data_IF_597535091108
#
_entry.id   IF_597535091108
#
_cell.length_a   1.000
_cell.length_b   1.000
_cell.length_c   1.000
_cell.angle_alpha   90.00
_cell.angle_beta   90.00
_cell.angle_gamma   90.00
#
_symmetry.space_group_name_H-M   'P 1'
#
loop_
_entity.id
_entity.type
_entity.pdbx_description
1 polymer ?
#
# COMPACT_ATOMS: atom_id res chain seq x y z
N UNK A 1 -25.40 8.37 -98.65
CA UNK A 1 -25.43 7.17 -97.93
C UNK A 1 -25.97 6.85 -96.83
N UNK A 2 -26.90 6.85 -96.23
CA UNK A 2 -27.49 6.46 -95.14
C UNK A 2 -26.95 5.18 -94.44
N UNK A 3 -27.48 4.39 -93.17
CA UNK A 3 -27.85 5.26 -91.73
C UNK A 3 -26.96 4.79 -90.78
N UNK A 4 -27.75 5.12 -89.49
CA UNK A 4 -28.01 4.32 -88.68
C UNK A 4 -27.73 4.86 -87.01
N UNK A 5 -29.10 4.79 -86.46
CA UNK A 5 -29.35 5.08 -84.87
C UNK A 5 -28.73 4.02 -84.50
N UNK A 6 -28.11 3.70 -83.48
CA UNK A 6 -28.43 2.50 -82.31
C UNK A 6 -27.92 3.16 -80.94
N UNK A 7 -28.83 2.95 -79.68
CA UNK A 7 -28.41 2.43 -78.61
C UNK A 7 -27.47 2.54 -77.82
N UNK A 8 -27.87 2.41 -76.62
CA UNK A 8 -28.96 2.24 -75.52
C UNK A 8 -28.32 2.47 -74.24
N UNK A 9 -28.94 2.52 -73.40
CA UNK A 9 -28.51 2.00 -71.64
C UNK A 9 -27.66 2.35 -70.87
N UNK A 10 -28.20 3.69 -70.22
CA UNK A 10 -28.72 3.38 -68.92
C UNK A 10 -27.88 2.21 -67.71
N UNK A 11 -27.45 3.08 -66.91
CA UNK A 11 -26.71 2.43 -65.44
C UNK A 11 -25.32 2.87 -65.29
N UNK A 12 -25.75 3.91 -64.68
CA UNK A 12 -24.64 4.27 -63.52
C UNK A 12 -24.91 3.50 -62.33
N UNK A 13 -24.11 2.73 -61.93
CA UNK A 13 -24.47 1.99 -60.73
C UNK A 13 -22.71 2.37 -60.23
N UNK A 14 -22.50 3.29 -59.90
CA UNK A 14 -21.21 4.24 -58.90
C UNK A 14 -21.36 3.99 -57.55
N UNK A 15 -21.11 2.58 -56.87
CA UNK A 15 -20.89 2.32 -55.74
C UNK A 15 -20.82 2.88 -54.63
N UNK A 16 -22.05 2.98 -53.58
CA UNK A 16 -22.39 3.56 -52.73
C UNK A 16 -21.13 3.01 -51.72
N UNK A 17 -20.39 4.38 -51.72
CA UNK A 17 -19.98 4.43 -50.14
C UNK A 17 -19.80 3.08 -48.97
N UNK A 18 -18.62 2.40 -48.83
CA UNK A 18 -18.50 1.07 -48.32
C UNK A 18 -17.59 2.24 -46.75
N UNK A 19 -18.33 2.72 -46.12
CA UNK A 19 -17.98 3.58 -45.04
C UNK A 19 -18.57 2.81 -43.86
N UNK A 20 -17.95 2.80 -42.43
CA UNK A 20 -18.50 2.55 -41.52
C UNK A 20 -18.51 0.69 -41.23
N UNK A 21 -17.83 0.32 -41.35
CA UNK A 21 -17.59 -1.22 -40.13
C UNK A 21 -16.35 -1.73 -39.92
N UNK A 22 -15.70 -0.48 -39.33
CA UNK A 22 -14.37 -0.45 -38.27
C UNK A 22 -14.65 -0.22 -36.81
N UNK A 23 -15.91 0.22 -36.56
CA UNK A 23 -16.06 1.29 -35.14
C UNK A 23 -16.86 0.14 -33.88
N UNK A 24 -17.16 -1.48 -34.44
CA UNK A 24 -17.55 -2.08 -33.10
C UNK A 24 -16.70 -2.45 -32.48
N UNK A 25 -15.13 -2.88 -33.04
CA UNK A 25 -13.85 -3.84 -31.93
C UNK A 25 -13.43 -3.37 -31.31
N UNK A 26 -13.23 -1.64 -30.73
CA UNK A 26 -12.77 -1.20 -29.95
C UNK A 26 -13.43 -1.04 -28.34
N UNK A 27 -14.82 -1.84 -27.98
CA UNK A 27 -15.84 -1.26 -27.50
C UNK A 27 -15.39 -2.79 -26.26
N UNK A 28 -14.53 -4.36 -26.69
CA UNK A 28 -14.10 -5.48 -25.91
C UNK A 28 -13.11 -5.30 -25.31
N UNK A 29 -12.16 -3.98 -24.67
CA UNK A 29 -11.09 -4.33 -23.76
C UNK A 29 -11.50 -3.40 -22.67
N UNK A 30 -12.35 -3.74 -22.25
CA UNK A 30 -13.02 -3.31 -20.44
C UNK A 30 -13.11 -4.79 -19.98
N UNK A 31 -12.56 -5.61 -20.02
CA UNK A 31 -12.50 -6.90 -19.19
C UNK A 31 -10.96 -6.15 -18.19
N UNK A 32 -10.66 -5.41 -17.67
CA UNK A 32 -10.37 -4.79 -16.48
C UNK A 32 -10.39 -5.63 -15.69
N UNK A 33 -9.58 -6.92 -15.42
CA UNK A 33 -9.91 -7.71 -14.44
C UNK A 33 -9.60 -7.01 -12.95
N UNK A 34 -11.04 -6.75 -11.66
CA UNK A 34 -10.64 -6.28 -11.06
C UNK A 34 -9.93 -6.93 -10.15
N UNK A 35 -8.13 -6.97 -9.87
CA UNK A 35 -7.59 -7.68 -8.83
C UNK A 35 -8.23 -7.85 -7.42
N UNK A 36 -9.07 -8.60 -7.09
CA UNK A 36 -9.52 -9.22 -6.12
C UNK A 36 -8.28 -9.91 -5.34
N UNK A 37 -8.07 -9.52 -4.19
CA UNK A 37 -6.96 -10.06 -3.21
C UNK A 37 -6.85 -11.60 -3.02
N UNK A 38 -5.93 -12.30 -2.98
CA UNK A 38 -6.04 -13.50 -2.08
C UNK A 38 -5.92 -13.45 -1.09
N UNK A 39 -6.95 -14.31 0.12
CA UNK A 39 -6.64 -14.45 1.48
C UNK A 39 -5.73 -14.46 1.68
N UNK A 40 -4.72 -15.28 1.39
CA UNK A 40 -3.38 -15.41 2.00
C UNK A 40 -2.34 -14.29 1.46
N UNK A 41 -2.59 -13.96 0.02
CA UNK A 41 -2.06 -12.63 0.25
C UNK A 41 -2.21 -11.34 1.20
N UNK A 42 -3.62 -11.08 1.87
CA UNK A 42 -4.19 -10.51 2.90
C UNK A 42 -3.51 -10.61 4.42
N UNK A 43 -3.22 -12.37 4.13
CA UNK A 43 -2.85 -12.64 5.61
C UNK A 43 -0.84 -12.01 5.68
N UNK A 44 -0.78 -12.74 4.52
CA UNK A 44 1.07 -12.24 4.45
C UNK A 44 0.97 -11.11 4.22
N UNK A 45 0.37 -9.72 3.70
CA UNK A 45 0.35 -8.37 3.97
C UNK A 45 0.37 -8.01 5.38
N UNK A 46 -0.42 -8.67 6.48
CA UNK A 46 -0.52 -8.03 7.97
C UNK A 46 0.82 -8.64 8.70
N UNK A 47 1.60 -9.62 8.32
CA UNK A 47 2.89 -10.49 8.53
C UNK A 47 3.63 -9.13 8.21
N UNK A 48 3.53 -9.55 7.11
CA UNK A 48 5.34 -8.51 6.61
C UNK A 48 5.01 -6.75 7.05
N UNK A 49 3.86 -6.36 7.69
CA UNK A 49 3.63 -5.13 8.10
C UNK A 49 4.59 -5.25 9.35
N UNK A 50 3.68 -6.36 10.39
CA UNK A 50 4.39 -5.93 11.37
C UNK A 50 6.18 -6.56 11.50
N UNK A 51 6.40 -7.42 10.80
CA UNK A 51 8.18 -8.02 10.66
C UNK A 51 8.70 -6.29 10.12
N UNK A 52 8.45 -5.73 8.55
CA UNK A 52 9.35 -4.66 8.12
C UNK A 52 9.37 -3.34 9.50
N UNK A 53 7.78 -3.19 10.02
CA UNK A 53 8.21 -2.17 11.12
C UNK A 53 8.72 -2.74 12.24
N UNK A 54 9.35 -3.63 12.48
CA UNK A 54 9.41 -4.13 13.94
C UNK A 54 10.64 -3.69 14.53
N UNK A 55 11.75 -3.10 13.29
CA UNK A 55 12.91 -2.53 13.81
C UNK A 55 12.59 -1.17 14.37
N UNK A 56 12.27 -0.47 13.85
CA UNK A 56 11.61 1.00 14.05
C UNK A 56 10.81 0.95 15.33
N UNK A 57 9.68 -0.13 15.15
CA UNK A 57 8.86 -0.21 16.86
C UNK A 57 9.30 -0.52 17.84
N UNK A 58 10.82 -1.58 17.94
CA UNK A 58 11.63 -1.90 18.90
C UNK A 58 12.59 -0.51 19.15
N UNK A 59 12.82 0.22 18.50
CA UNK A 59 13.40 1.52 18.65
C UNK A 59 12.74 2.41 19.28
N UNK A 60 11.61 2.83 19.17
CA UNK A 60 10.66 3.92 19.58
C UNK A 60 10.38 2.67 21.26
N UNK A 61 9.82 1.75 21.62
CA UNK A 61 10.23 1.14 22.37
C UNK A 61 11.09 1.22 23.84
N UNK A 62 12.40 0.65 22.94
CA UNK A 62 13.13 0.63 23.99
C UNK A 62 14.06 1.97 24.34
N UNK A 63 13.72 3.01 24.00
CA UNK A 63 14.15 4.40 23.96
C UNK A 63 12.60 4.84 25.00
N UNK A 64 11.76 4.94 24.46
CA UNK A 64 10.85 5.24 25.81
C UNK A 64 10.58 4.69 27.17
N UNK A 65 11.11 3.74 26.74
CA UNK A 65 11.79 2.76 28.50
C UNK A 65 12.67 3.26 28.72
N UNK A 66 13.64 3.27 28.23
CA UNK A 66 15.05 4.04 28.94
C UNK A 66 14.79 5.63 29.57
N UNK A 67 14.00 6.05 28.88
CA UNK A 67 13.57 7.62 29.62
C UNK A 67 12.39 7.56 30.81
N UNK A 68 11.26 6.49 30.57
CA UNK A 68 10.52 6.22 31.80
C UNK A 68 11.48 5.62 33.20
N UNK A 69 12.70 4.44 32.82
CA UNK A 69 13.25 3.88 33.71
C UNK A 69 13.99 4.92 34.63
N UNK A 70 14.66 6.22 33.67
CA UNK A 70 15.66 7.58 34.40
C UNK A 70 14.43 8.16 35.28
N UNK A 71 13.15 8.75 34.29
CA UNK A 71 12.24 9.27 35.30
C UNK A 71 11.86 8.50 36.56
N UNK A 72 11.64 6.73 36.48
CA UNK A 72 11.78 6.36 37.96
C UNK A 72 12.77 6.52 38.92
N UNK A 73 13.85 6.20 38.36
CA UNK A 73 14.81 6.29 39.71
C UNK A 73 14.95 7.94 40.16
N UNK A 74 14.87 9.04 39.08
CA UNK A 74 14.74 10.17 39.67
C UNK A 74 13.53 10.37 40.90
N UNK A 75 12.12 9.48 40.50
CA UNK A 75 11.34 9.35 41.30
C UNK A 75 11.63 8.69 42.72
N UNK A 76 12.55 7.60 42.92
CA UNK A 76 13.19 6.92 43.81
C UNK A 76 14.01 8.18 44.58
N UNK A 77 14.62 8.56 44.15
CA UNK A 77 15.97 9.54 44.61
C UNK A 77 15.17 11.09 45.62
N UNK A 78 14.07 11.29 44.83
CA UNK A 78 13.34 12.69 45.71
C UNK A 78 12.22 12.17 46.47
N UNK A 79 11.88 10.59 46.42
CA UNK A 79 10.68 10.04 47.56
C UNK A 79 9.78 10.27 47.45
N UNK A 80 9.96 10.84 45.92
CA UNK A 80 8.28 11.22 45.44
C UNK A 80 6.96 9.84 45.55
N UNK A 81 7.42 8.89 45.55
CA UNK A 81 6.70 7.25 45.46
C UNK A 81 6.40 6.98 46.52
N UNK A 82 6.88 7.61 47.51
CA UNK A 82 6.64 7.00 49.16
C UNK A 82 5.00 6.98 49.40
N UNK A 83 4.77 6.46 50.22
CA UNK A 83 2.77 6.34 50.57
C UNK A 83 2.22 6.16 49.25
N UNK A 84 2.64 6.63 47.74
CA UNK A 84 1.50 5.78 47.00
C UNK A 84 1.73 4.32 46.83
N UNK A 85 0.31 3.79 46.46
CA UNK A 85 -0.02 2.49 46.12
C UNK A 85 0.87 2.39 44.60
N UNK A 86 1.86 1.35 44.26
CA UNK A 86 2.29 1.46 43.04
C UNK A 86 3.46 2.27 42.94
N UNK A 87 3.73 3.05 44.14
CA UNK A 87 5.35 3.81 44.03
C UNK A 87 5.52 4.34 43.12
N UNK A 88 6.74 4.98 42.77
CA UNK A 88 7.37 5.59 41.35
C UNK A 88 7.11 5.32 40.06
N UNK A 89 7.15 4.25 39.96
CA UNK A 89 5.82 3.58 38.80
C UNK A 89 4.71 3.57 38.45
N UNK A 90 4.02 3.99 39.54
CA UNK A 90 2.43 4.37 39.51
C UNK A 90 2.78 5.96 39.28
N UNK A 91 3.74 6.80 39.60
CA UNK A 91 3.76 8.18 39.58
C UNK A 91 3.97 8.97 38.23
N UNK A 92 5.42 7.89 38.01
CA UNK A 92 6.15 8.08 36.69
C UNK A 92 4.98 7.61 35.35
N UNK A 93 4.20 6.54 35.58
CA UNK A 93 3.01 6.50 34.70
C UNK A 93 2.05 7.08 34.00
N UNK A 94 2.09 8.15 35.06
CA UNK A 94 0.97 9.28 34.85
C UNK A 94 2.20 10.69 34.19
N UNK A 95 3.03 10.64 33.88
CA UNK A 95 3.95 11.70 33.16
C UNK A 95 4.25 11.46 31.82
N UNK A 96 4.61 12.52 31.22
CA UNK A 96 5.42 12.79 29.97
C UNK A 96 7.05 12.58 29.86
N UNK A 97 8.15 11.44 29.96
CA UNK A 97 9.01 10.57 30.05
C UNK A 97 10.09 11.49 29.71
N UNK A 98 9.73 11.39 28.27
CA UNK A 98 10.86 11.82 27.13
C UNK A 98 10.32 13.03 26.26
N UNK A 99 11.04 13.62 25.44
CA UNK A 99 10.35 14.64 24.66
C UNK A 99 10.08 13.74 23.28
N UNK A 100 9.72 14.62 22.18
CA UNK A 100 9.75 13.84 20.66
C UNK A 100 11.00 13.58 19.84
N UNK A 101 11.56 14.38 20.10
CA UNK A 101 13.02 14.83 19.72
C UNK A 101 14.39 13.79 20.02
N UNK A 102 14.20 13.35 21.26
CA UNK A 102 14.57 12.02 21.84
C UNK A 102 13.88 10.65 21.45
N UNK A 103 13.28 10.72 20.23
CA UNK A 103 12.58 9.61 18.91
C UNK A 103 13.17 9.73 17.65
N UNK A 104 13.29 11.17 17.12
CA UNK A 104 14.00 11.43 15.98
C UNK A 104 14.99 10.34 15.51
N UNK A 105 15.80 9.69 16.30
CA UNK A 105 16.76 8.72 16.00
C UNK A 105 16.44 7.34 15.24
N UNK A 106 15.27 7.02 15.63
CA UNK A 106 14.40 5.93 15.35
C UNK A 106 13.54 6.11 13.72
N UNK A 107 13.89 7.22 13.55
CA UNK A 107 12.62 7.52 12.14
C UNK A 107 13.75 7.32 10.80
N UNK A 108 15.06 6.86 10.95
CA UNK A 108 15.96 6.04 10.44
C UNK A 108 15.58 4.89 9.84
N UNK A 109 14.94 4.15 10.53
CA UNK A 109 14.36 2.86 10.69
C UNK A 109 13.21 2.66 10.48
N UNK A 110 12.08 3.70 10.10
CA UNK A 110 10.83 3.70 9.59
C UNK A 110 11.25 3.37 8.07
N UNK A 111 11.06 2.39 7.53
CA UNK A 111 10.53 1.77 6.13
C UNK A 111 9.51 3.19 5.07
N UNK A 112 9.80 2.89 4.22
CA UNK A 112 9.43 3.74 3.27
C UNK A 112 8.08 2.83 2.11
N UNK A 113 7.16 3.26 1.74
CA UNK A 113 6.15 2.68 1.43
C UNK A 113 6.79 1.60 0.22
N UNK A 114 7.45 2.17 -0.72
CA UNK A 114 8.67 1.80 -1.76
C UNK A 114 8.90 0.45 -0.74
N UNK A 115 9.65 0.64 0.10
CA UNK A 115 10.39 -0.49 0.47
C UNK A 115 9.51 -1.88 1.44
N UNK A 116 8.22 -1.43 1.67
CA UNK A 116 7.30 -2.31 2.35
C UNK A 116 6.29 -2.58 1.19
N UNK A 117 6.63 -2.33 -0.37
CA UNK A 117 6.00 -2.89 -0.95
C UNK A 117 6.69 -4.08 -1.79
N UNK A 118 7.81 -3.46 -2.11
CA UNK A 118 9.05 -4.76 -2.54
C UNK A 118 9.18 -5.86 -1.94
N UNK A 119 9.17 -5.58 -0.46
CA UNK A 119 9.27 -6.85 0.71
C UNK A 119 8.17 -7.43 0.47
N UNK A 120 7.13 -6.80 0.58
CA UNK A 120 5.45 -7.56 -0.02
C UNK A 120 5.98 -8.75 -0.97
N UNK A 121 6.14 -7.69 -2.17
CA UNK A 121 6.14 -9.00 -3.60
C UNK A 121 7.01 -9.47 -3.16
N UNK A 122 8.72 -9.32 -2.90
CA UNK A 122 9.71 -10.48 -3.05
C UNK A 122 9.41 -11.38 -1.80
N UNK A 123 8.92 -11.71 -0.84
CA UNK A 123 8.10 -12.57 0.11
C UNK A 123 7.01 -13.34 -0.54
N UNK A 124 6.11 -12.36 -1.07
CA UNK A 124 5.07 -13.31 -1.97
C UNK A 124 5.25 -13.96 -2.96
N UNK A 125 6.20 -13.74 -4.04
CA UNK A 125 6.71 -14.32 -5.22
C UNK A 125 8.11 -15.58 -4.29
N UNK A 126 8.39 -15.19 -3.28
CA UNK A 126 9.14 -16.86 -2.43
C UNK A 126 8.03 -17.83 -2.24
N UNK A 127 7.37 -16.97 -1.44
CA UNK A 127 6.30 -18.23 -1.08
C UNK A 127 5.13 -18.75 -1.82
N UNK A 128 5.46 -18.21 -3.11
CA UNK A 128 4.41 -18.54 -4.13
C UNK A 128 3.30 -18.17 -4.05
N UNK A 129 2.77 -17.14 -3.02
CA UNK A 129 1.38 -16.86 -3.09
C UNK A 129 0.77 -15.72 -4.18
N UNK A 130 -0.12 -16.17 -4.81
CA UNK A 130 -0.69 -15.28 -5.97
C UNK A 130 -1.71 -14.26 -5.10
N UNK A 131 -0.84 -13.03 -6.15
CA UNK A 131 -1.91 -11.86 -5.39
C UNK A 131 -3.07 -11.66 -5.37
N UNK A 132 -3.57 -12.24 -6.96
CA UNK A 132 -4.83 -11.68 -7.38
C UNK A 132 -5.68 -13.47 -7.39
N UNK A 133 -6.58 -13.23 -7.43
CA UNK A 133 -7.31 -14.18 -7.75
C UNK A 133 -7.22 -14.11 -9.32
N UNK A 134 -7.27 -15.53 -9.83
CA UNK A 134 -7.67 -16.15 -11.28
C UNK A 134 -9.12 -16.05 -11.76
#
# INVERSE_FOLDING_TARGET
MRPKLNKAVQHNMRYVSMRIFVTPLLILNFSAQACELTPEYIKLRSEVTKEIHESNRSCIKATSAHFFYKAVSKCIEEGRGENIAGGCYHVVGYEVTHEEMELVHCEVLKPTNEQSIEYLQAVAKERGIAKCLK
#
